data_IF_113052916364
#
_entry.id   IF_113052916364
#
_cell.length_a   1.000
_cell.length_b   1.000
_cell.length_c   1.000
_cell.angle_alpha   90.00
_cell.angle_beta   90.00
_cell.angle_gamma   90.00
#
_symmetry.space_group_name_H-M   'P 1'
#
loop_
_entity.id
_entity.type
_entity.pdbx_description
1 polymer ?
#
# COMPACT_ATOMS: atom_id res chain seq x y z
N UNK A 1 -17.78 6.80 24.40
CA UNK A 1 -16.76 5.80 23.63
C UNK A 1 -15.81 5.70 24.00
N UNK A 2 -14.32 6.58 24.19
CA UNK A 2 -13.18 6.30 24.83
C UNK A 2 -13.44 5.10 26.26
N UNK A 3 -13.93 6.08 27.33
CA UNK A 3 -14.33 5.36 28.68
C UNK A 3 -15.06 4.02 28.75
N UNK A 4 -15.48 3.41 27.60
CA UNK A 4 -16.46 2.39 27.15
C UNK A 4 -15.11 1.43 26.60
N UNK A 5 -14.37 1.73 25.92
CA UNK A 5 -13.62 0.80 25.47
C UNK A 5 -11.91 0.40 26.85
N UNK A 6 -11.84 1.56 27.27
CA UNK A 6 -11.62 1.48 28.86
C UNK A 6 -11.92 0.25 29.74
N UNK A 7 -13.10 0.54 30.01
CA UNK A 7 -13.89 -0.62 31.32
C UNK A 7 -14.19 -1.82 29.94
N UNK A 8 -14.80 -1.88 28.81
CA UNK A 8 -15.20 -3.14 28.31
C UNK A 8 -13.72 -4.15 27.98
N UNK A 9 -12.90 -3.56 27.43
CA UNK A 9 -11.57 -4.08 27.00
C UNK A 9 -11.98 -4.56 25.26
N UNK A 10 -11.29 -6.01 25.20
CA UNK A 10 -11.45 -6.53 24.03
C UNK A 10 -13.09 -7.28 24.11
N UNK A 11 -13.30 -6.52 22.67
CA UNK A 11 -15.00 -6.84 21.66
C UNK A 11 -15.31 -6.19 21.56
N UNK A 12 -16.76 -6.12 21.38
CA UNK A 12 -18.24 -5.30 20.55
C UNK A 12 -18.13 -4.31 21.18
N UNK A 13 -17.76 -3.34 21.08
CA UNK A 13 -18.00 -2.19 22.01
C UNK A 13 -19.71 -1.65 21.51
N UNK A 14 -19.78 -1.89 20.39
CA UNK A 14 -21.31 -1.29 19.85
C UNK A 14 -21.69 -2.02 19.12
N UNK A 15 -23.04 -2.03 18.53
CA UNK A 15 -23.66 -2.72 17.26
C UNK A 15 -22.55 -2.91 15.79
N UNK A 16 -21.97 -1.56 15.65
CA UNK A 16 -21.33 -1.38 14.43
C UNK A 16 -19.48 -1.24 14.41
N UNK A 17 -19.64 -1.35 15.89
CA UNK A 17 -17.37 -1.35 16.45
C UNK A 17 -17.25 -2.20 17.19
N UNK A 18 -16.15 -2.95 16.82
CA UNK A 18 -15.41 -3.77 17.60
C UNK A 18 -14.14 -3.06 18.19
N UNK A 19 -13.90 -3.59 19.10
CA UNK A 19 -12.17 -3.06 19.38
C UNK A 19 -11.58 -3.94 20.18
N UNK A 20 -10.66 -4.56 19.57
CA UNK A 20 -9.42 -5.88 20.42
C UNK A 20 -8.04 -5.50 20.34
N UNK A 21 -7.38 -5.67 21.57
CA UNK A 21 -6.19 -5.22 22.05
C UNK A 21 -4.84 -6.26 21.25
N UNK A 22 -3.94 -6.31 21.00
CA UNK A 22 -2.20 -7.25 20.69
C UNK A 22 -1.34 -7.04 21.06
N UNK A 23 -0.94 -7.51 21.94
CA UNK A 23 0.91 -7.16 21.87
C UNK A 23 1.88 -7.77 21.32
N UNK A 24 1.81 -8.21 20.54
CA UNK A 24 2.54 -9.40 19.34
C UNK A 24 2.17 -9.61 18.24
N UNK A 25 2.77 -10.10 17.69
CA UNK A 25 2.69 -10.80 16.04
C UNK A 25 1.33 -12.19 16.25
N UNK A 26 1.51 -13.03 17.20
CA UNK A 26 1.14 -14.14 17.21
C UNK A 26 -0.81 -13.53 18.32
N UNK A 27 -0.74 -12.90 18.64
CA UNK A 27 -1.82 -12.40 19.09
C UNK A 27 -2.60 -11.69 17.87
N UNK A 28 -2.01 -10.56 17.37
CA UNK A 28 -2.40 -10.31 16.01
C UNK A 28 -3.40 -10.98 15.27
N UNK A 29 -2.14 -11.86 14.77
CA UNK A 29 -2.84 -13.13 14.02
C UNK A 29 -3.92 -13.02 14.48
N UNK A 30 -4.19 -14.21 15.68
CA UNK A 30 -5.14 -14.55 16.18
C UNK A 30 -6.48 -14.37 16.48
N UNK A 31 -6.57 -12.74 16.85
CA UNK A 31 -8.02 -11.88 17.54
C UNK A 31 -8.15 -11.52 15.72
N UNK A 32 -7.16 -11.68 14.71
CA UNK A 32 -8.04 -11.24 13.46
C UNK A 32 -8.42 -12.45 12.69
N UNK A 33 -7.83 -13.63 13.09
CA UNK A 33 -8.64 -14.22 12.27
C UNK A 33 -10.02 -15.06 12.97
N UNK A 34 -9.85 -15.03 14.88
CA UNK A 34 -11.33 -15.45 15.27
C UNK A 34 -12.23 -13.85 15.16
N UNK A 35 -12.05 -12.90 14.98
CA UNK A 35 -12.84 -12.15 14.22
C UNK A 35 -13.46 -12.26 12.86
N UNK A 36 -12.44 -12.67 12.29
CA UNK A 36 -13.22 -12.71 10.87
C UNK A 36 -13.72 -14.42 10.53
N UNK A 37 -13.49 -15.09 11.23
CA UNK A 37 -14.52 -16.56 11.74
C UNK A 37 -15.61 -16.33 11.92
N UNK A 38 -16.14 -15.77 13.48
CA UNK A 38 -17.53 -15.15 13.62
C UNK A 38 -17.90 -13.82 12.95
N UNK A 39 -17.33 -13.51 12.42
CA UNK A 39 -18.12 -12.24 11.21
C UNK A 39 -18.33 -13.34 9.78
N UNK A 40 -18.04 -13.97 9.40
CA UNK A 40 -18.05 -14.85 8.78
C UNK A 40 -19.46 -15.59 8.96
N UNK A 41 -19.15 -16.73 9.91
CA UNK A 41 -20.04 -17.38 10.49
C UNK A 41 -21.60 -17.09 10.76
N UNK A 42 -21.86 -15.47 10.90
CA UNK A 42 -22.82 -14.63 10.93
C UNK A 42 -23.25 -14.35 10.07
N UNK A 43 -22.56 -14.17 8.33
CA UNK A 43 -23.26 -14.20 7.36
C UNK A 43 -23.54 -15.04 6.22
N UNK A 44 -22.71 -16.10 6.57
CA UNK A 44 -22.89 -17.53 5.35
C UNK A 44 -23.70 -18.43 6.12
N UNK A 45 -23.74 -18.63 7.52
CA UNK A 45 -24.11 -19.69 7.99
C UNK A 45 -23.24 -21.00 7.72
N UNK A 46 -22.12 -20.59 7.00
CA UNK A 46 -21.37 -21.76 6.58
C UNK A 46 -19.99 -22.16 8.00
N UNK A 47 -19.94 -22.99 8.29
CA UNK A 47 -19.00 -23.08 9.00
C UNK A 47 -16.99 -23.54 8.38
N UNK A 48 -15.95 -22.31 9.11
CA UNK A 48 -15.11 -22.40 8.19
C UNK A 48 -14.42 -23.61 8.71
N UNK A 49 -14.92 -24.06 9.59
CA UNK A 49 -14.47 -25.72 9.98
C UNK A 49 -14.40 -27.17 9.29
N UNK A 50 -15.17 -27.06 8.24
CA UNK A 50 -15.12 -27.89 7.13
C UNK A 50 -13.86 -28.00 6.69
N UNK A 51 -13.27 -28.95 6.50
CA UNK A 51 -11.85 -29.96 6.22
C UNK A 51 -12.30 -29.47 4.76
N UNK A 52 -11.96 -28.50 3.89
CA UNK A 52 -11.41 -28.31 2.23
C UNK A 52 -12.71 -27.34 1.93
N UNK A 53 -13.08 -26.24 2.38
CA UNK A 53 -13.65 -24.95 2.23
C UNK A 53 -12.52 -23.81 2.79
N UNK A 54 -11.84 -23.41 2.06
CA UNK A 54 -11.46 -22.08 2.46
C UNK A 54 -12.22 -21.24 1.99
N UNK A 55 -12.01 -19.86 2.89
CA UNK A 55 -12.62 -18.33 2.58
C UNK A 55 -12.47 -18.29 1.13
N UNK A 56 -11.34 -18.48 0.42
CA UNK A 56 -11.34 -18.15 -0.74
C UNK A 56 -11.99 -18.66 -1.98
N UNK A 57 -11.98 -20.51 -1.65
CA UNK A 57 -13.39 -20.58 -2.46
C UNK A 57 -14.78 -20.29 -2.26
N UNK A 58 -14.99 -20.02 -1.05
CA UNK A 58 -16.61 -19.73 -1.08
C UNK A 58 -16.75 -18.07 -1.46
N UNK A 59 -15.57 -17.22 -1.42
CA UNK A 59 -15.63 -15.65 -2.74
C UNK A 59 -15.88 -16.22 -3.57
N UNK A 60 -14.94 -17.53 -4.46
CA UNK A 60 -14.99 -17.69 -6.07
C UNK A 60 -15.97 -18.15 -6.10
N UNK A 61 -17.06 -18.97 -5.03
CA UNK A 61 -18.10 -19.22 -5.67
C UNK A 61 -19.08 -18.27 -5.84
N UNK A 62 -19.06 -17.35 -4.79
CA UNK A 62 -19.83 -16.15 -4.88
C UNK A 62 -19.67 -15.13 -6.40
N UNK A 63 -19.09 -14.96 -6.65
CA UNK A 63 -18.54 -14.41 -7.87
C UNK A 63 -19.48 -15.43 -9.00
N UNK A 64 -19.07 -16.28 -9.02
CA UNK A 64 -20.12 -17.51 -9.78
C UNK A 64 -21.74 -17.42 -9.68
N UNK A 65 -22.51 -16.61 -8.51
CA UNK A 65 -23.78 -17.17 -8.57
C UNK A 65 -24.24 -15.71 -8.45
N UNK A 66 -24.11 -14.43 -9.51
CA UNK A 66 -24.83 -13.67 -9.50
C UNK A 66 -25.84 -12.97 -8.24
N UNK A 67 -26.13 -14.04 -7.21
CA UNK A 67 -26.93 -13.93 -5.85
C UNK A 67 -27.10 -12.98 -4.97
N UNK A 68 -25.80 -12.31 -5.27
CA UNK A 68 -25.05 -11.66 -4.08
C UNK A 68 -24.69 -11.85 -2.64
N UNK A 69 -24.59 -13.25 -3.00
CA UNK A 69 -23.62 -14.26 -2.01
C UNK A 69 -22.54 -14.11 -1.71
N UNK A 70 -21.89 -13.73 -0.68
CA UNK A 70 -20.27 -13.79 -0.31
C UNK A 70 -19.52 -12.79 -1.75
N UNK A 71 -19.13 -11.84 -1.47
CA UNK A 71 -18.64 -11.28 -1.79
C UNK A 71 -16.47 -10.57 -1.66
N UNK A 72 -15.73 -11.26 -2.12
CA UNK A 72 -14.48 -10.22 -1.65
C UNK A 72 -14.31 -9.19 -1.07
N UNK A 73 -15.30 -7.87 -1.35
CA UNK A 73 -14.99 -6.65 -0.86
C UNK A 73 -16.16 -7.17 0.47
N UNK A 74 -16.74 -7.50 0.70
CA UNK A 74 -17.61 -8.06 1.96
C UNK A 74 -16.01 -7.88 3.02
N UNK A 75 -15.51 -8.28 3.23
CA UNK A 75 -14.56 -8.01 4.27
C UNK A 75 -13.19 -7.28 4.06
N UNK A 76 -12.94 -6.36 4.69
CA UNK A 76 -10.88 -5.90 4.04
C UNK A 76 -10.54 -5.35 5.38
N UNK A 77 -9.25 -6.27 5.43
CA UNK A 77 -8.46 -5.89 6.36
C UNK A 77 -7.39 -4.53 5.52
N UNK A 78 -7.09 -3.37 6.39
CA UNK A 78 -6.42 -2.16 6.14
C UNK A 78 -6.06 -2.12 7.38
N UNK A 79 -4.50 -1.66 6.80
CA UNK A 79 -3.05 -1.39 7.66
C UNK A 79 -2.33 0.25 7.13
N UNK A 80 -2.31 1.27 8.02
CA UNK A 80 -1.88 2.15 7.23
C UNK A 80 -0.40 2.10 6.66
N UNK A 81 0.44 1.24 7.59
CA UNK A 81 1.39 0.71 7.29
C UNK A 81 1.97 -0.54 6.04
N UNK A 82 3.31 -0.44 5.40
CA UNK A 82 3.34 -1.47 4.29
C UNK A 82 4.33 -2.61 4.88
N UNK A 83 5.01 -2.12 5.22
CA UNK A 83 6.33 -2.77 6.06
C UNK A 83 5.73 -3.02 7.55
N UNK A 84 6.45 -4.32 8.20
CA UNK A 84 6.51 -4.57 9.84
C UNK A 84 5.63 -5.50 9.46
N UNK A 85 5.06 -6.28 10.74
CA UNK A 85 4.60 -7.95 10.66
C UNK A 85 3.05 -7.28 11.12
N UNK A 86 2.60 -6.41 11.33
CA UNK A 86 1.47 -5.37 11.08
C UNK A 86 0.67 -5.07 10.20
N UNK A 87 1.98 -4.72 8.48
CA UNK A 87 1.77 -4.16 6.96
C UNK A 87 0.72 -4.91 6.53
N UNK A 88 0.60 -3.91 5.70
CA UNK A 88 -0.14 -4.81 3.92
C UNK A 88 0.55 -5.92 4.12
N UNK A 89 2.03 -6.05 3.78
CA UNK A 89 2.54 -6.83 2.74
C UNK A 89 2.61 -8.76 3.80
N UNK A 90 3.65 -8.16 5.08
CA UNK A 90 3.19 -9.14 5.71
C UNK A 90 1.99 -9.92 6.30
N UNK A 91 0.71 -9.11 6.38
CA UNK A 91 -0.43 -9.54 6.81
C UNK A 91 -0.67 -10.68 5.38
N UNK A 92 -0.58 -9.56 4.12
CA UNK A 92 -0.85 -10.45 2.92
C UNK A 92 -0.38 -12.26 3.05
N UNK A 93 0.92 -11.74 3.39
CA UNK A 93 1.53 -13.21 3.06
C UNK A 93 1.23 -14.56 4.05
N UNK A 94 0.76 -13.92 5.40
CA UNK A 94 0.26 -14.57 6.37
C UNK A 94 -1.41 -14.89 6.12
N UNK A 95 -1.88 -14.27 5.55
CA UNK A 95 -3.26 -14.49 5.07
C UNK A 95 -3.35 -15.29 4.02
N UNK A 96 -2.94 -15.34 2.95
CA UNK A 96 -2.04 -16.69 1.95
C UNK A 96 -1.57 -17.71 2.76
N UNK A 97 -1.00 -17.99 3.40
CA UNK A 97 -0.56 -18.85 4.05
C UNK A 97 -1.63 -19.51 4.88
N UNK A 98 -2.28 -19.16 5.44
CA UNK A 98 -3.19 -19.43 6.31
C UNK A 98 -4.99 -20.03 5.84
N UNK A 99 -4.94 -19.12 4.83
CA UNK A 99 -6.33 -19.28 3.88
C UNK A 99 -6.17 -19.77 2.61
N UNK A 100 -5.30 -19.95 2.18
CA UNK A 100 -4.99 -20.52 0.49
C UNK A 100 -3.78 -21.22 0.64
N UNK A 101 -3.11 -22.09 1.85
CA UNK A 101 -2.39 -22.90 2.16
C UNK A 101 -2.14 -24.10 0.75
N UNK A 102 -3.16 -24.82 0.22
CA UNK A 102 -3.12 -25.74 -0.10
C UNK A 102 -2.50 -25.12 -1.86
N UNK A 103 -3.29 -23.89 -2.24
CA UNK A 103 -2.92 -23.87 -4.05
C UNK A 103 -1.49 -22.71 -3.71
N UNK A 104 -1.30 -22.10 -2.82
CA UNK A 104 -0.17 -20.97 -2.53
C UNK A 104 1.32 -21.96 -2.63
N UNK A 105 1.32 -23.53 -1.88
CA UNK A 105 2.37 -24.07 -1.76
C UNK A 105 2.59 -25.08 -3.40
N UNK A 106 1.64 -25.04 -4.25
CA UNK A 106 1.46 -25.70 -4.94
C UNK A 106 1.33 -25.11 -6.37
N UNK A 107 1.01 -23.96 -6.71
CA UNK A 107 1.08 -23.63 -7.85
C UNK A 107 0.71 -21.67 -7.44
N UNK A 108 2.23 -21.07 -7.43
CA UNK A 108 2.07 -19.28 -7.69
C UNK A 108 3.10 -19.21 -8.55
N UNK A 109 2.38 -18.30 -8.97
CA UNK A 109 2.73 -17.24 -10.78
C UNK A 109 3.32 -15.89 -10.07
N UNK A 110 4.35 -15.21 -9.86
CA UNK A 110 4.60 -13.94 -8.87
C UNK A 110 3.83 -13.40 -8.20
N UNK A 111 4.11 -14.33 -6.93
CA UNK A 111 3.30 -14.54 -5.64
C UNK A 111 1.90 -14.61 -5.30
N UNK A 112 1.18 -14.43 -6.74
CA UNK A 112 -0.69 -14.88 -6.71
C UNK A 112 -0.73 -16.42 -7.08
N UNK A 113 -1.13 -16.63 -6.49
CA UNK A 113 -2.04 -18.40 -6.54
C UNK A 113 -3.75 -18.34 -6.78
N UNK A 114 -3.90 -19.66 -6.84
CA UNK A 114 -5.62 -19.50 -7.53
C UNK A 114 -6.53 -19.53 -6.50
N UNK A 115 -7.25 -18.65 -6.16
CA UNK A 115 -7.89 -18.53 -5.19
C UNK A 115 -7.34 -17.30 -4.29
N UNK A 116 -6.69 -16.94 -4.61
CA UNK A 116 -6.30 -15.76 -3.93
C UNK A 116 -6.87 -14.31 -4.11
N UNK A 117 -7.32 -13.61 -3.06
CA UNK A 117 -8.06 -12.18 -2.86
C UNK A 117 -6.52 -10.98 -3.73
N UNK A 118 -7.06 -10.63 -4.87
CA UNK A 118 -6.24 -9.75 -5.38
C UNK A 118 -6.81 -8.06 -5.96
N UNK A 119 -5.66 -7.36 -5.79
CA UNK A 119 -6.35 -6.31 -7.00
C UNK A 119 -5.38 -5.74 -7.43
N UNK A 120 -6.08 -4.56 -8.46
CA UNK A 120 -5.34 -4.18 -9.86
C UNK A 120 -4.76 -3.03 -9.32
N UNK A 121 -3.63 -2.69 -9.66
CA UNK A 121 -2.82 -1.63 -9.15
C UNK A 121 -2.39 -0.89 -10.11
N UNK A 122 -2.42 -1.25 -11.67
CA UNK A 122 -2.46 -0.17 -12.92
C UNK A 122 -3.34 0.42 -13.44
N UNK A 123 -3.69 0.86 -13.87
CA UNK A 123 -4.93 1.48 -15.11
C UNK A 123 -4.68 1.12 -16.22
N UNK A 124 -5.21 0.24 -16.77
CA UNK A 124 -5.54 -0.36 -18.26
C UNK A 124 -6.48 0.66 -18.99
N UNK A 125 -6.59 1.75 -19.04
CA UNK A 125 -7.54 2.28 -19.38
C UNK A 125 -7.90 2.30 -21.69
N UNK A 126 -8.89 2.78 -22.29
CA UNK A 126 -9.40 1.60 -23.77
C UNK A 126 -8.06 1.87 -24.58
N UNK A 127 -7.12 2.90 -24.25
CA UNK A 127 -6.10 3.30 -24.99
C UNK A 127 -4.78 2.08 -24.92
N UNK A 128 -5.25 1.20 -23.52
CA UNK A 128 -3.87 -0.01 -23.18
C UNK A 128 -4.72 -1.56 -22.13
N UNK A 129 -6.21 -1.63 -23.18
CA UNK A 129 -6.98 -2.39 -22.31
C UNK A 129 -6.21 -4.14 -22.53
N UNK A 130 -6.76 -4.45 -20.79
CA UNK A 130 -6.48 -5.79 -20.52
C UNK A 130 -6.92 -7.22 -21.49
N UNK A 131 -6.23 -8.38 -21.54
CA UNK A 131 -6.86 -8.95 -22.41
C UNK A 131 -7.81 -9.89 -21.28
N UNK A 132 -8.92 -10.12 -21.65
CA UNK A 132 -10.22 -11.17 -20.81
C UNK A 132 -10.62 -12.08 -21.78
N UNK A 133 -10.98 -13.14 -21.31
CA UNK A 133 -12.03 -13.89 -21.91
C UNK A 133 -13.61 -13.79 -21.72
N UNK A 134 -14.10 -13.97 -22.24
CA UNK A 134 -15.40 -13.55 -22.08
C UNK A 134 -16.48 -14.65 -22.10
N UNK A 135 -17.25 -15.20 -20.77
CA UNK A 135 -17.83 -16.61 -20.71
C UNK A 135 -18.88 -16.43 -21.60
N UNK A 136 -19.55 -15.65 -21.76
CA UNK A 136 -20.79 -15.72 -22.83
C UNK A 136 -20.76 -15.88 -24.17
N UNK A 137 -19.97 -15.47 -24.68
CA UNK A 137 -19.20 -15.53 -25.95
C UNK A 137 -18.05 -16.27 -26.02
N UNK A 138 -17.48 -17.05 -25.18
CA UNK A 138 -16.38 -17.87 -25.58
C UNK A 138 -15.37 -17.75 -26.44
N UNK A 139 -14.80 -16.11 -25.99
CA UNK A 139 -13.52 -15.34 -27.17
C UNK A 139 -13.05 -14.92 -26.05
N UNK A 140 -11.69 -14.51 -26.54
CA UNK A 140 -10.77 -13.33 -25.84
C UNK A 140 -11.31 -12.31 -26.63
N UNK A 141 -11.77 -11.05 -25.53
CA UNK A 141 -11.53 -9.58 -25.98
C UNK A 141 -10.77 -8.76 -25.40
N UNK A 142 -11.10 -7.70 -25.37
CA UNK A 142 -10.42 -6.58 -24.64
C UNK A 142 -11.12 -5.55 -23.58
N UNK A 143 -10.97 -5.54 -22.76
CA UNK A 143 -11.61 -4.70 -20.93
C UNK A 143 -10.61 -3.51 -20.76
N UNK A 144 -11.26 -2.89 -20.45
CA UNK A 144 -10.21 -1.74 -18.99
C UNK A 144 -10.51 -2.43 -18.15
N UNK A 145 -9.52 -2.08 -16.78
CA UNK A 145 -9.77 -3.07 -15.52
C UNK A 145 -8.39 -1.36 -15.47
N UNK A 146 -9.21 -0.76 -14.19
CA UNK A 146 -8.55 0.75 -13.21
C UNK A 146 -8.02 0.07 -12.05
N UNK A 147 -6.96 0.65 -11.52
CA UNK A 147 -6.38 0.78 -10.23
C UNK A 147 -7.51 0.95 -9.16
N UNK A 148 -7.37 -0.18 -8.33
CA UNK A 148 -8.47 -0.09 -7.32
C UNK A 148 -9.43 -1.81 -7.22
N UNK A 149 -9.35 -1.87 -8.67
CA UNK A 149 -10.54 -3.07 -8.72
C UNK A 149 -10.25 -4.41 -7.71
N UNK A 150 -10.85 -4.87 -6.96
CA UNK A 150 -10.85 -5.91 -6.56
C UNK A 150 -11.14 -7.28 -6.96
N UNK A 151 -10.29 -8.47 -6.59
CA UNK A 151 -11.06 -9.69 -7.55
C UNK A 151 -10.55 -10.87 -6.62
N UNK A 152 -10.85 -11.85 -7.18
CA UNK A 152 -10.34 -13.52 -7.12
C UNK A 152 -9.70 -13.73 -8.24
N UNK A 153 -8.26 -14.74 -7.66
CA UNK A 153 -7.10 -15.05 -9.01
C UNK A 153 -7.98 -16.71 -8.89
N UNK A 154 -8.10 -16.85 -10.90
CA UNK A 154 -8.65 -18.56 -10.92
C UNK A 154 -7.58 -18.77 -11.38
N UNK A 155 -7.99 -20.03 -11.99
CA UNK A 155 -7.80 -20.94 -13.07
C UNK A 155 -8.49 -21.31 -14.39
N UNK A 156 -8.44 -21.18 -15.35
CA UNK A 156 -9.54 -21.96 -16.61
C UNK A 156 -9.39 -23.41 -16.40
N UNK A 157 -10.63 -23.94 -16.20
CA UNK A 157 -11.12 -25.35 -16.10
C UNK A 157 -11.38 -25.44 -14.67
N UNK A 158 -10.75 -24.83 -13.64
CA UNK A 158 -11.35 -24.86 -12.30
C UNK A 158 -13.36 -25.12 -12.41
N UNK A 159 -13.87 -24.80 -13.26
CA UNK A 159 -15.01 -24.89 -13.32
C UNK A 159 -15.99 -26.00 -14.42
N UNK A 160 -14.72 -26.89 -14.46
CA UNK A 160 -14.79 -28.14 -14.94
C UNK A 160 -14.39 -29.26 -14.30
N UNK A 161 -15.35 -30.23 -14.44
CA UNK A 161 -15.48 -31.72 -13.17
C UNK A 161 -14.04 -32.07 -14.09
N UNK A 162 -13.32 -31.92 -15.01
CA UNK A 162 -12.47 -32.93 -15.22
C UNK A 162 -11.35 -32.98 -14.96
N UNK A 163 -10.96 -31.93 -13.95
CA UNK A 163 -9.51 -32.03 -12.86
C UNK A 163 -8.31 -32.10 -13.82
N UNK A 164 -8.61 -31.59 -15.09
CA UNK A 164 -7.30 -31.02 -16.15
C UNK A 164 -5.69 -30.60 -15.20
N UNK A 165 -6.22 -29.79 -14.15
CA UNK A 165 -4.96 -29.06 -13.62
C UNK A 165 -4.47 -29.88 -12.60
N UNK A 166 -4.87 -30.94 -12.21
CA UNK A 166 -4.06 -32.01 -11.50
C UNK A 166 -2.92 -32.70 -12.14
N UNK A 167 -2.39 -32.24 -13.93
CA UNK A 167 -1.67 -32.69 -14.53
C UNK A 167 -0.63 -31.29 -14.83
N UNK A 168 -1.17 -30.31 -14.56
CA UNK A 168 -0.36 -28.87 -14.50
C UNK A 168 1.10 -28.91 -13.66
N UNK A 169 2.07 -29.08 -14.39
CA UNK A 169 3.64 -29.14 -13.84
C UNK A 169 3.67 -27.90 -13.23
N UNK A 170 3.63 -26.77 -13.89
CA UNK A 170 3.80 -25.42 -13.23
C UNK A 170 3.10 -24.34 -13.64
N UNK A 171 2.44 -23.16 -12.86
CA UNK A 171 1.67 -22.33 -13.86
C UNK A 171 2.30 -21.41 -14.44
N UNK A 172 1.75 -21.02 -15.93
CA UNK A 172 1.91 -19.82 -16.63
C UNK A 172 1.18 -18.79 -17.00
N UNK A 173 -0.17 -19.16 -16.36
CA UNK A 173 -1.05 -17.57 -16.53
C UNK A 173 -2.47 -17.93 -15.43
N UNK A 174 -2.79 -16.79 -15.10
CA UNK A 174 -3.94 -16.79 -14.15
C UNK A 174 -4.77 -16.25 -14.87
N UNK A 175 -6.09 -15.78 -13.63
CA UNK A 175 -7.11 -15.64 -14.66
C UNK A 175 -7.86 -14.67 -13.19
N UNK A 176 -8.31 -13.34 -13.69
CA UNK A 176 -8.79 -12.54 -12.24
C UNK A 176 -10.38 -12.14 -12.76
N UNK A 177 -10.92 -12.73 -11.88
CA UNK A 177 -12.57 -12.21 -11.80
C UNK A 177 -12.76 -11.35 -10.73
N UNK A 178 -12.51 -9.77 -11.31
CA UNK A 178 -13.07 -8.51 -10.43
C UNK A 178 -14.28 -8.29 -10.20
N UNK A 179 -14.68 -8.04 -8.66
CA UNK A 179 -16.49 -7.93 -8.40
C UNK A 179 -16.74 -6.92 -9.00
N UNK A 180 -16.23 -5.88 -9.31
CA UNK A 180 -17.01 -4.89 -10.07
C UNK A 180 -17.30 -5.21 -11.72
N UNK A 181 -16.69 -5.93 -12.12
CA UNK A 181 -17.12 -6.34 -13.37
C UNK A 181 -17.94 -8.19 -13.87
N UNK A 182 -18.40 -8.57 -12.32
CA UNK A 182 -19.25 -9.85 -12.35
C UNK A 182 -19.94 -9.77 -13.25
N UNK A 183 -21.35 -8.64 -13.72
CA UNK A 183 -21.95 -8.94 -14.34
C UNK A 183 -22.01 -9.26 -15.65
N UNK A 184 -20.49 -8.86 -16.19
CA UNK A 184 -19.77 -8.86 -17.52
C UNK A 184 -19.45 -9.96 -17.50
N UNK A 185 -19.03 -11.52 -17.05
CA UNK A 185 -18.67 -12.38 -16.53
C UNK A 185 -16.99 -12.20 -17.64
N UNK A 186 -16.40 -11.69 -16.81
CA UNK A 186 -15.17 -11.10 -17.74
C UNK A 186 -13.97 -12.06 -17.11
N UNK A 187 -13.36 -12.82 -17.40
CA UNK A 187 -11.76 -13.40 -16.83
C UNK A 187 -11.07 -12.51 -17.29
N UNK A 188 -10.03 -11.71 -16.51
CA UNK A 188 -8.88 -10.75 -16.87
C UNK A 188 -7.59 -11.86 -17.00
N UNK A 189 -7.12 -11.77 -17.74
CA UNK A 189 -5.83 -13.34 -18.37
C UNK A 189 -4.70 -12.53 -17.67
N UNK A 190 -3.38 -12.77 -17.11
CA UNK A 190 -2.13 -12.55 -16.60
C UNK A 190 -1.10 -13.52 -16.76
N UNK A 191 0.01 -13.53 -17.20
CA UNK A 191 1.46 -13.98 -17.16
C UNK A 191 1.56 -14.92 -18.68
N UNK A 192 1.96 -15.59 -19.20
CA UNK A 192 2.33 -16.00 -20.38
C UNK A 192 0.72 -16.75 -20.93
N UNK A 193 1.24 -17.18 -22.45
CA UNK A 193 0.56 -18.32 -23.47
C UNK A 193 -0.86 -18.05 -22.87
N UNK A 194 -1.18 -16.83 -22.97
CA UNK A 194 -2.64 -16.19 -23.13
C UNK A 194 -3.64 -17.28 -24.26
N UNK A 195 -2.96 -17.52 -25.39
CA UNK A 195 -3.84 -17.88 -26.16
C UNK A 195 -3.86 -16.74 -27.51
N UNK A 196 -4.56 -16.60 -28.16
CA UNK A 196 -4.68 -15.68 -29.41
C UNK A 196 -5.69 -14.78 -29.40
N UNK A 197 -5.83 -13.77 -29.79
CA UNK A 197 -6.62 -12.79 -29.89
C UNK A 197 -7.48 -13.21 -31.15
N UNK A 198 -8.46 -12.37 -31.82
CA UNK A 198 -9.41 -12.26 -32.56
C UNK A 198 -9.36 -12.64 -33.84
N UNK A 199 -8.13 -12.16 -34.43
CA UNK A 199 -7.11 -11.68 -35.15
C UNK A 199 -6.55 -12.90 -35.40
N UNK A 200 -6.01 -14.11 -34.83
CA UNK A 200 -5.83 -15.15 -34.42
C UNK A 200 -3.93 -14.88 -33.78
N UNK A 201 -3.75 -13.99 -33.30
CA UNK A 201 -2.32 -13.68 -32.95
C UNK A 201 -2.35 -14.11 -31.86
N UNK A 202 -0.97 -14.41 -31.11
CA UNK A 202 -0.58 -14.57 -30.13
C UNK A 202 -0.81 -13.75 -29.10
N UNK A 203 -1.13 -13.20 -27.97
CA UNK A 203 -1.35 -12.49 -26.98
C UNK A 203 -0.33 -12.41 -26.25
N UNK A 204 -0.01 -10.94 -26.03
CA UNK A 204 1.03 -11.09 -25.26
C UNK A 204 1.00 -10.82 -23.67
N UNK A 205 2.28 -11.37 -22.71
CA UNK A 205 2.79 -12.26 -21.87
C UNK A 205 1.68 -10.81 -21.45
N UNK A 206 1.32 -10.81 -20.04
CA UNK A 206 0.37 -9.46 -19.01
C UNK A 206 1.30 -10.12 -17.56
N UNK A 207 2.49 -9.35 -17.17
CA UNK A 207 2.85 -9.81 -16.24
C UNK A 207 1.72 -9.56 -14.92
N UNK A 208 1.96 -10.55 -13.89
CA UNK A 208 1.62 -10.84 -12.57
C UNK A 208 2.08 -9.38 -12.17
N UNK A 209 3.05 -9.10 -11.82
CA UNK A 209 3.99 -8.28 -10.66
C UNK A 209 3.72 -6.68 -11.16
N UNK A 210 3.24 -6.37 -12.70
CA UNK A 210 3.17 -5.35 -13.31
C UNK A 210 1.65 -4.56 -13.23
N UNK A 211 1.13 -6.14 -12.67
CA UNK A 211 -0.29 -5.35 -12.46
C UNK A 211 -1.41 -5.81 -11.44
N UNK A 212 -1.10 -6.88 -10.74
CA UNK A 212 -1.87 -6.98 -9.49
C UNK A 212 -0.67 -7.25 -7.94
N UNK A 213 -1.22 -7.25 -7.06
CA UNK A 213 -1.28 -7.34 -5.56
C UNK A 213 -2.24 -8.56 -5.30
N UNK A 214 -1.50 -8.97 -3.98
CA UNK A 214 -2.39 -9.30 -3.26
C UNK A 214 -3.23 -8.65 -2.13
N UNK A 215 -4.18 -8.78 -1.77
CA UNK A 215 -5.38 -7.65 -1.17
C UNK A 215 -5.80 -8.47 -0.39
N UNK A 216 -5.65 -9.48 0.53
CA UNK A 216 -6.20 -9.89 2.06
C UNK A 216 -6.27 -8.51 2.64
N UNK A 217 -5.23 -7.77 2.84
CA UNK A 217 -4.37 -6.42 3.91
C UNK A 217 -4.35 -5.29 2.34
N UNK A 218 -5.01 -4.16 2.60
CA UNK A 218 -4.59 -3.00 1.95
C UNK A 218 -4.20 -2.09 2.38
N UNK A 219 -3.78 -0.82 1.69
CA UNK A 219 -3.58 0.53 2.78
C UNK A 219 -4.68 1.15 2.71
N UNK A 220 -4.99 2.37 3.72
CA UNK A 220 -6.04 3.18 3.46
C UNK A 220 -6.26 3.97 1.83
N UNK A 221 -5.39 4.43 1.16
CA UNK A 221 -4.96 4.69 0.22
C UNK A 221 -5.80 4.17 -0.88
N UNK A 222 -5.11 3.08 -0.84
CA UNK A 222 -5.89 1.76 -1.58
C UNK A 222 -7.62 1.61 -1.53
N UNK A 223 -7.68 2.31 -0.29
CA UNK A 223 -9.55 1.62 -0.22
C UNK A 223 -10.03 2.73 -0.18
N UNK A 224 -9.44 3.90 -0.85
CA UNK A 224 -10.33 5.13 -0.87
C UNK A 224 -10.89 4.89 -2.55
N UNK A 225 -12.62 5.51 -2.00
CA UNK A 225 -13.25 5.14 -3.22
C UNK A 225 -13.83 3.34 -3.19
N UNK A 226 -13.39 2.53 -2.64
CA UNK A 226 -14.09 1.53 -2.05
C UNK A 226 -14.71 1.07 -1.08
N UNK A 227 -16.15 0.36 -0.64
CA UNK A 227 -16.82 0.67 0.41
C UNK A 227 -17.07 -1.48 0.78
N UNK A 228 -17.00 -1.48 1.81
CA UNK A 228 -16.76 -2.83 2.55
C UNK A 228 -17.64 -3.43 3.82
N UNK A 229 -18.30 -4.45 3.53
CA UNK A 229 -19.13 -4.47 4.56
C UNK A 229 -18.56 -4.21 5.51
N UNK A 230 -17.36 -5.43 6.56
CA UNK A 230 -16.30 -5.65 7.63
C UNK A 230 -15.41 -4.83 7.00
N UNK A 231 -14.66 -3.83 7.99
CA UNK A 231 -13.15 -3.39 7.88
C UNK A 231 -12.80 -4.07 9.11
N UNK A 232 -11.70 -4.62 8.76
CA UNK A 232 -10.83 -4.33 10.24
C UNK A 232 -9.33 -3.80 10.09
N UNK A 233 -9.06 -2.73 10.68
CA UNK A 233 -7.69 -1.62 11.06
C UNK A 233 -7.19 -2.17 11.76
N UNK A 234 -5.79 -2.04 11.27
CA UNK A 234 -4.73 -2.50 12.22
C UNK A 234 -3.87 -1.14 12.49
N UNK A 235 -3.61 -0.92 13.96
CA UNK A 235 -2.87 -0.14 14.56
C UNK A 235 -1.96 -0.22 15.38
N UNK A 236 -0.43 0.11 15.21
CA UNK A 236 0.42 -0.25 15.62
C UNK A 236 0.72 0.91 16.78
N UNK A 237 1.47 0.52 17.74
CA UNK A 237 1.93 1.60 18.91
C UNK A 237 3.46 2.47 18.12
N UNK A 238 2.92 3.18 17.67
CA UNK A 238 4.02 4.00 17.01
C UNK A 238 3.61 5.27 16.55
N UNK A 239 4.56 5.89 16.98
CA UNK A 239 4.40 7.23 16.74
C UNK A 239 5.28 7.56 15.71
N UNK A 240 4.03 8.40 14.85
CA UNK A 240 4.22 8.19 12.88
C UNK A 240 3.16 9.48 12.88
N UNK A 241 3.59 10.12 11.38
CA UNK A 241 3.43 11.08 10.84
C UNK A 241 2.28 10.71 9.83
N UNK A 242 2.26 8.75 9.33
CA UNK A 242 1.39 8.54 8.70
C UNK A 242 -0.14 8.13 9.25
N UNK A 243 0.04 8.24 10.57
CA UNK A 243 -1.01 7.57 11.41
C UNK A 243 -1.84 9.03 11.77
N UNK A 244 -3.09 9.37 11.03
CA UNK A 244 -3.68 11.00 11.70
C UNK A 244 -4.74 10.23 11.53
N UNK A 245 -5.44 12.03 11.85
CA UNK A 245 -7.51 11.70 12.44
C UNK A 245 -8.18 11.31 11.21
N UNK A 246 -7.43 12.29 10.03
CA UNK A 246 -7.96 11.82 8.66
C UNK A 246 -7.94 10.73 8.32
N UNK A 247 -6.71 10.38 8.70
CA UNK A 247 -6.58 8.75 7.81
C UNK A 247 -7.37 7.47 8.12
N UNK A 248 -7.61 7.92 9.65
CA UNK A 248 -8.23 7.21 10.37
C UNK A 248 -9.72 7.32 10.30
N UNK A 249 -10.31 8.18 10.08
CA UNK A 249 -11.41 8.75 9.31
C UNK A 249 -11.84 7.90 7.99
N UNK A 250 -10.55 8.01 7.07
CA UNK A 250 -11.11 7.28 5.98
C UNK A 250 -11.01 6.02 5.84
N UNK A 251 -10.02 4.86 7.22
CA UNK A 251 -10.43 4.20 6.70
C UNK A 251 -11.45 3.04 7.24
N UNK A 252 -12.40 4.22 8.37
CA UNK A 252 -13.42 3.80 9.28
C UNK A 252 -14.47 3.93 8.23
N UNK A 253 -14.44 4.59 7.51
CA UNK A 253 -15.94 5.53 6.64
C UNK A 253 -15.25 4.63 5.63
N UNK A 254 -14.83 3.30 5.10
CA UNK A 254 -14.90 2.44 4.42
C UNK A 254 -15.83 1.63 4.33
N UNK A 255 -15.95 0.94 6.38
CA UNK A 255 -17.17 -0.13 6.29
C UNK A 255 -19.07 0.66 6.39
N UNK A 256 -19.53 -0.35 5.28
CA UNK A 256 -20.77 -0.22 5.53
C UNK A 256 -21.50 -0.98 6.37
N UNK A 257 -21.08 -1.88 7.23
CA UNK A 257 -21.91 -2.42 8.40
C UNK A 257 -20.98 -2.69 9.30
N UNK A 258 -19.81 -2.84 9.56
CA UNK A 258 -19.25 -3.05 10.87
C UNK A 258 -17.49 -2.59 10.71
N UNK A 259 -17.07 -2.15 11.83
CA UNK A 259 -15.89 -1.72 11.48
C UNK A 259 -15.54 -2.35 13.48
N UNK A 260 -14.10 -3.25 12.97
CA UNK A 260 -12.80 -3.46 13.89
C UNK A 260 -11.68 -3.05 14.27
N UNK A 261 -10.81 -2.44 15.07
CA UNK A 261 -9.87 -2.06 15.33
C UNK A 261 -9.30 -2.95 16.27
N UNK A 262 -8.00 -3.27 15.28
CA UNK A 262 -7.06 -3.54 16.28
C UNK A 262 -5.67 -2.78 17.01
N UNK A 263 -5.94 -2.46 18.30
CA UNK A 263 -4.97 -1.62 18.29
C UNK A 263 -3.95 -2.65 19.24
N UNK A 264 -2.67 -1.80 19.40
CA UNK A 264 -1.70 -2.53 19.74
C UNK A 264 -1.17 -2.14 21.20
N UNK A 265 -1.49 -2.83 22.15
CA UNK A 265 -1.49 -2.36 23.41
C UNK A 265 -2.42 -2.00 24.26
N UNK A 266 -2.87 -0.41 23.83
CA UNK A 266 -3.67 0.24 25.01
C UNK A 266 -4.27 1.26 24.02
N UNK A 267 -5.05 1.79 24.48
CA UNK A 267 -6.25 3.22 23.98
C UNK A 267 -5.30 4.47 23.53
N UNK A 268 -4.30 4.56 23.86
CA UNK A 268 -3.40 5.54 23.96
C UNK A 268 -2.64 5.78 22.25
N UNK A 269 -2.86 5.48 21.52
CA UNK A 269 -2.55 5.57 19.90
C UNK A 269 -4.16 6.26 19.71
N UNK A 270 -5.46 6.13 19.24
CA UNK A 270 -6.02 6.64 19.47
C UNK A 270 -6.70 7.60 20.02
N UNK A 271 -6.47 8.06 21.53
CA UNK A 271 -6.09 8.96 22.32
C UNK A 271 -5.28 10.23 21.76
N UNK A 272 -4.51 9.88 21.27
CA UNK A 272 -3.31 10.67 20.98
C UNK A 272 -3.46 11.27 19.53
N UNK A 273 -4.05 10.55 18.51
CA UNK A 273 -4.69 10.95 17.23
C UNK A 273 -5.79 12.40 17.45
N UNK A 274 -6.86 12.29 18.79
CA UNK A 274 -7.73 13.55 19.08
C UNK A 274 -6.98 14.61 19.17
N UNK A 275 -5.27 14.58 19.58
CA UNK A 275 -4.96 15.98 19.63
C UNK A 275 -5.20 16.88 18.35
N UNK A 276 -5.16 18.08 18.71
CA UNK A 276 -5.22 18.71 17.49
C UNK A 276 -4.10 18.99 16.42
N UNK A 277 -2.64 18.78 16.66
CA UNK A 277 -1.40 18.73 16.56
C UNK A 277 -1.15 17.32 15.26
N UNK A 278 -2.01 16.31 15.61
CA UNK A 278 -2.03 15.22 14.83
C UNK A 278 -3.02 15.31 13.24
N UNK A 279 -3.55 16.72 13.26
CA UNK A 279 -4.51 16.49 12.10
C UNK A 279 -3.94 17.04 11.12
N UNK A 280 -3.60 16.72 9.83
CA UNK A 280 -3.12 16.88 8.29
C UNK A 280 -4.21 18.06 7.92
N UNK A 281 -5.28 17.97 8.03
CA UNK A 281 -5.94 19.33 7.38
C UNK A 281 -5.85 20.43 8.63
N UNK A 282 -5.34 21.06 9.42
CA UNK A 282 -4.64 21.67 9.88
C UNK A 282 -3.29 22.21 9.29
N UNK A 283 -2.69 21.25 8.95
CA UNK A 283 -1.23 21.46 8.18
C UNK A 283 -1.41 22.30 6.51
N UNK A 284 -2.84 21.96 6.00
CA UNK A 284 -3.54 22.18 4.48
C UNK A 284 -3.56 23.64 4.47
N UNK A 285 -2.74 24.61 3.90
CA UNK A 285 -3.47 25.56 3.33
C UNK A 285 -4.30 25.00 1.94
N UNK A 286 -5.54 26.18 2.22
CA UNK A 286 -5.87 26.01 1.13
C UNK A 286 -6.29 27.68 0.35
N UNK A 287 -6.93 27.85 -0.81
CA UNK A 287 -7.06 29.19 -1.20
C UNK A 287 -8.34 30.00 -0.70
N UNK A 288 -8.72 29.05 -0.05
CA UNK A 288 -10.08 29.47 0.66
C UNK A 288 -9.26 30.46 2.55
N UNK A 289 -8.54 29.50 3.02
CA UNK A 289 -8.34 29.38 4.24
C UNK A 289 -7.15 29.92 4.26
N UNK A 290 -6.37 31.24 4.75
CA UNK A 290 -4.97 31.76 4.61
C UNK A 290 -4.45 31.64 6.31
N UNK A 291 -3.67 30.63 6.87
CA UNK A 291 -2.65 30.18 7.64
C UNK A 291 -1.59 31.13 8.09
N UNK A 292 -1.60 31.73 8.81
CA UNK A 292 -0.27 32.54 8.54
C UNK A 292 0.08 32.14 10.66
N UNK A 293 1.67 31.83 10.48
CA UNK A 293 2.28 31.42 9.80
C UNK A 293 1.78 29.88 8.66
N UNK A 294 2.46 30.24 7.17
CA UNK A 294 2.33 29.51 6.26
C UNK A 294 2.33 28.09 6.97
N UNK A 295 1.98 26.81 7.11
CA UNK A 295 2.42 26.31 7.33
C UNK A 295 3.69 25.47 6.63
N UNK A 296 4.52 24.69 7.11
CA UNK A 296 5.94 24.28 6.35
C UNK A 296 5.49 23.32 5.26
N UNK A 297 4.81 22.38 5.48
CA UNK A 297 4.43 21.77 4.52
C UNK A 297 3.69 22.45 3.18
N UNK A 298 3.43 23.46 3.51
CA UNK A 298 2.64 24.23 1.98
C UNK A 298 3.76 24.64 1.16
N UNK A 299 5.37 24.75 1.82
CA UNK A 299 6.74 25.26 1.48
C UNK A 299 7.06 24.39 0.56
N UNK A 300 6.49 23.05 0.62
CA UNK A 300 6.40 21.63 0.16
C UNK A 300 6.05 21.25 -1.46
N UNK A 301 6.68 20.81 -2.21
CA UNK A 301 6.72 21.63 -3.46
C UNK A 301 6.23 19.80 -4.03
N UNK A 302 5.29 19.19 -3.51
CA UNK A 302 5.14 17.51 -4.01
C UNK A 302 5.24 17.18 -5.30
N UNK A 303 5.03 18.47 -5.86
CA UNK A 303 4.55 17.71 -7.50
C UNK A 303 5.62 18.81 -8.42
N UNK A 304 6.39 19.36 -7.69
CA UNK A 304 7.73 19.87 -8.86
C UNK A 304 8.16 18.34 -8.85
N UNK A 305 9.09 18.44 -10.51
CA UNK A 305 9.42 17.43 -10.87
C UNK A 305 9.06 15.72 -10.66
N UNK A 306 7.73 15.98 -10.60
CA UNK A 306 6.77 14.93 -10.41
C UNK A 306 6.72 13.29 -11.09
N UNK A 307 7.12 14.15 -12.53
CA UNK A 307 7.35 13.12 -13.64
C UNK A 307 9.28 12.22 -13.53
N UNK A 308 10.02 12.85 -12.47
CA UNK A 308 11.54 12.60 -12.51
C UNK A 308 11.57 11.51 -11.50
N UNK A 309 10.56 11.87 -10.64
CA UNK A 309 10.26 11.16 -9.24
C UNK A 309 9.79 9.58 -9.32
N UNK A 310 10.99 8.45 -9.71
CA UNK A 310 10.36 7.35 -10.19
C UNK A 310 10.92 6.05 -9.14
N UNK A 311 11.47 6.41 -7.77
CA UNK A 311 12.09 5.55 -7.20
C UNK A 311 10.93 5.32 -5.51
N UNK A 312 10.53 4.49 -5.68
CA UNK A 312 9.76 4.52 -4.06
C UNK A 312 11.30 4.34 -2.97
N UNK A 313 10.49 4.68 -2.37
CA UNK A 313 11.70 4.82 -0.56
C UNK A 313 11.02 3.79 0.22
N UNK A 314 11.41 3.34 1.37
CA UNK A 314 10.62 3.25 2.37
C UNK A 314 9.91 4.47 3.34
N UNK A 315 10.27 5.36 3.16
CA UNK A 315 9.20 6.55 3.36
C UNK A 315 8.34 6.69 2.28
N UNK A 316 7.72 8.14 2.62
CA UNK A 316 6.26 8.06 1.89
C UNK A 316 6.48 8.71 0.24
N UNK A 317 8.34 9.03 0.30
CA UNK A 317 8.39 9.88 -0.76
C UNK A 317 9.14 8.91 -1.84
N UNK A 318 8.34 9.51 -3.04
CA UNK A 318 9.35 9.21 -4.40
C UNK A 318 10.13 9.93 -4.82
N UNK A 319 11.40 9.24 -5.06
CA UNK A 319 12.66 10.45 -5.23
C UNK A 319 13.75 10.28 -7.27
N UNK A 320 14.23 10.87 -7.18
CA UNK A 320 14.51 11.00 -8.46
C UNK A 320 15.60 9.83 -8.83
N UNK A 321 16.52 9.32 -8.11
CA UNK A 321 17.81 8.37 -8.33
C UNK A 321 18.14 7.56 -7.58
N UNK A 322 18.22 6.52 -7.57
CA UNK A 322 18.87 5.18 -6.43
C UNK A 322 19.32 5.26 -5.76
N UNK A 323 20.59 6.38 -5.57
CA UNK A 323 21.64 6.72 -4.59
C UNK A 323 20.51 7.82 -3.24
N UNK A 324 19.37 8.89 -3.93
CA UNK A 324 18.46 9.05 -3.04
C UNK A 324 17.77 7.59 -2.39
N UNK A 325 17.47 6.82 -3.20
CA UNK A 325 16.51 5.83 -2.09
C UNK A 325 17.40 5.43 -1.03
N UNK A 326 18.90 5.08 -1.66
CA UNK A 326 19.76 4.62 -0.28
C UNK A 326 19.95 5.94 0.71
N UNK A 327 20.01 6.72 0.40
CA UNK A 327 20.12 7.74 1.41
C UNK A 327 18.44 7.90 2.12
N UNK A 328 17.52 8.14 1.83
CA UNK A 328 16.31 7.83 1.97
C UNK A 328 15.88 6.85 2.94
N UNK A 329 15.97 5.73 3.12
CA UNK A 329 15.53 4.38 3.20
C UNK A 329 17.14 4.35 4.61
N UNK A 330 18.31 4.98 4.66
CA UNK A 330 18.79 4.98 5.89
C UNK A 330 18.46 5.71 6.77
N UNK A 331 17.90 6.90 6.48
CA UNK A 331 17.41 7.24 7.28
C UNK A 331 16.57 6.98 8.08
N UNK A 332 15.06 6.20 7.35
CA UNK A 332 14.35 5.69 7.84
C UNK A 332 14.10 4.65 8.88
N UNK A 333 15.66 3.78 8.15
CA UNK A 333 15.79 2.75 9.09
C UNK A 333 16.26 3.25 10.45
N UNK A 334 16.95 4.64 10.98
CA UNK A 334 17.27 4.98 12.11
C UNK A 334 16.56 6.44 12.64
N UNK A 335 14.90 6.13 12.08
CA UNK A 335 14.21 7.07 12.97
C UNK A 335 14.12 8.55 12.67
N UNK A 336 15.07 8.93 11.34
CA UNK A 336 15.56 10.71 11.40
C UNK A 336 14.55 10.99 10.56
N UNK A 337 14.11 12.09 11.69
CA UNK A 337 12.93 12.98 10.67
C UNK A 337 13.96 13.23 9.33
N UNK A 338 13.01 13.73 8.09
CA UNK A 338 13.38 14.56 6.68
C UNK A 338 12.48 14.63 6.10
N UNK A 339 12.87 15.69 4.97
CA UNK A 339 12.10 16.04 4.20
C UNK A 339 12.37 16.15 3.07
N UNK A 340 12.43 15.47 1.76
CA UNK A 340 12.63 15.39 0.07
C UNK A 340 12.37 16.70 -0.22
N UNK A 341 13.32 16.83 -0.84
CA UNK A 341 13.05 18.76 -1.93
C UNK A 341 12.34 19.70 -0.94
N UNK A 342 12.32 19.87 0.14
CA UNK A 342 11.63 21.36 0.71
C UNK A 342 12.46 22.17 0.00
N UNK A 343 11.27 23.17 0.10
CA UNK A 343 12.25 24.88 -0.45
C UNK A 343 13.32 25.32 0.57
N UNK A 344 13.79 25.83 0.40
CA UNK A 344 14.63 26.38 1.30
C UNK A 344 15.10 28.17 0.75
N UNK A 345 14.66 28.81 1.51
CA UNK A 345 14.37 30.19 1.32
C UNK A 345 15.91 31.13 2.11
N UNK A 346 16.57 31.66 1.29
CA UNK A 346 17.65 32.62 2.08
C UNK A 346 16.96 34.01 2.09
N UNK A 347 17.67 34.93 3.40
CA UNK A 347 17.06 35.91 3.75
C UNK A 347 16.74 36.96 2.13
N UNK A 348 17.72 36.78 1.16
CA UNK A 348 17.57 37.60 0.07
C UNK A 348 16.66 37.06 -1.02
N UNK A 349 16.01 36.42 -0.71
CA UNK A 349 14.52 35.68 -1.61
C UNK A 349 14.65 34.67 -2.44
N UNK A 350 15.97 34.51 -2.30
CA UNK A 350 16.58 32.94 -3.44
C UNK A 350 16.33 31.72 -3.21
N UNK A 351 15.75 30.62 -3.29
CA UNK A 351 15.71 29.52 -3.20
C UNK A 351 16.29 28.08 -3.87
N UNK A 352 16.54 27.30 -2.99
CA UNK A 352 17.02 25.94 -3.75
C UNK A 352 16.02 24.95 -2.82
N UNK A 353 16.23 23.80 -3.49
CA UNK A 353 15.45 22.21 -3.15
C UNK A 353 16.88 21.32 -2.71
N UNK A 354 17.18 21.47 -1.50
CA UNK A 354 17.68 19.86 -1.17
C UNK A 354 17.34 19.22 -1.60
N UNK A 355 17.88 18.37 -1.60
CA UNK A 355 17.36 17.14 -2.12
C UNK A 355 16.50 15.72 -0.61
N UNK A 356 17.38 16.09 0.60
CA UNK A 356 16.75 15.80 1.79
C UNK A 356 16.72 17.25 2.74
N UNK A 357 15.97 17.48 3.76
CA UNK A 357 16.27 18.73 4.88
C UNK A 357 15.94 17.60 5.96
N UNK A 358 17.17 17.23 6.71
CA UNK A 358 17.71 16.07 7.87
C UNK A 358 17.79 16.99 9.11
N UNK A 359 16.69 16.40 10.13
CA UNK A 359 17.11 16.90 11.58
C UNK A 359 17.59 15.74 12.21
N UNK A 360 18.82 16.51 12.98
CA UNK A 360 19.54 15.54 13.98
C UNK A 360 19.72 16.56 14.72
N UNK A 361 19.56 15.80 16.25
CA UNK A 361 19.52 16.35 17.84
C UNK A 361 18.75 17.45 18.23
N UNK A 362 17.85 17.64 16.87
CA UNK A 362 16.56 18.95 16.93
C UNK A 362 17.61 20.35 15.87
N UNK A 363 18.79 20.04 15.54
CA UNK A 363 19.10 21.08 14.61
C UNK A 363 18.91 20.52 13.10
N UNK A 364 18.75 21.88 11.84
CA UNK A 364 18.30 21.04 10.78
C UNK A 364 19.64 21.45 10.29
N UNK A 365 19.45 20.36 9.03
CA UNK A 365 20.54 20.17 8.09
C UNK A 365 20.08 20.42 6.71
N UNK A 366 21.07 20.49 5.93
CA UNK A 366 20.41 20.46 4.45
C UNK A 366 21.74 19.64 3.63
N UNK A 367 21.06 18.16 2.81
CA UNK A 367 21.78 17.15 2.49
C UNK A 367 21.57 17.00 1.10
N UNK A 368 22.46 16.98 0.07
CA UNK A 368 22.56 17.39 -1.27
C UNK A 368 23.21 15.77 -1.46
N UNK A 369 22.72 15.28 -2.63
CA UNK A 369 23.54 13.97 -3.36
C UNK A 369 24.12 13.95 -4.62
N UNK A 370 25.48 14.54 -4.94
CA UNK A 370 25.91 14.82 -5.79
C UNK A 370 26.48 13.69 -7.26
N UNK A 371 25.83 13.72 -7.97
CA UNK A 371 26.10 12.45 -8.97
C UNK A 371 26.46 12.76 -10.46
N UNK A 372 26.86 14.09 -10.96
CA UNK A 372 27.06 13.98 -12.56
C UNK A 372 28.35 15.15 -12.70
N UNK A 373 29.20 15.13 -11.50
CA UNK A 373 30.53 15.61 -11.65
C UNK A 373 31.65 16.00 -12.61
N UNK A 374 31.05 14.92 -13.77
CA UNK A 374 31.68 14.67 -14.93
C UNK A 374 31.64 15.98 -16.27
N UNK A 375 30.28 15.98 -15.86
CA UNK A 375 29.56 17.13 -16.29
C UNK A 375 29.99 18.73 -16.09
N UNK A 376 30.33 19.67 -16.96
CA UNK A 376 31.20 20.99 -16.98
C UNK A 376 29.82 21.84 -16.15
N UNK A 377 28.74 21.51 -16.62
CA UNK A 377 27.57 22.36 -16.84
C UNK A 377 26.79 21.99 -15.49
N UNK A 378 26.66 20.81 -15.19
CA UNK A 378 26.44 20.37 -13.61
C UNK A 378 27.38 20.64 -12.52
N UNK A 379 29.10 20.73 -12.55
CA UNK A 379 29.90 21.12 -11.55
C UNK A 379 29.79 22.36 -11.36
N UNK A 380 29.65 23.43 -12.89
CA UNK A 380 29.34 24.75 -12.23
C UNK A 380 28.17 25.09 -11.44
N UNK A 381 27.35 24.56 -11.91
CA UNK A 381 25.72 24.82 -10.61
C UNK A 381 26.08 24.16 -9.58
N UNK A 382 26.48 23.01 -9.28
CA UNK A 382 27.04 22.87 -7.84
C UNK A 382 27.76 23.78 -6.95
N UNK A 383 28.85 24.10 -7.88
CA UNK A 383 29.81 24.99 -7.56
C UNK A 383 29.15 26.12 -6.96
N UNK A 384 28.27 26.59 -7.69
CA UNK A 384 27.22 27.85 -7.72
C UNK A 384 26.34 27.73 -6.04
N UNK A 385 25.39 26.51 -5.75
CA UNK A 385 24.82 26.23 -5.19
C UNK A 385 25.54 25.73 -3.85
N UNK A 386 26.60 24.98 -3.87
CA UNK A 386 27.72 25.49 -2.36
C UNK A 386 28.03 26.87 -1.81
N UNK A 387 28.86 27.11 -2.84
CA UNK A 387 28.28 28.80 -2.25
C UNK A 387 27.30 29.65 -1.53
N UNK A 388 26.22 29.34 -1.99
CA UNK A 388 25.43 29.84 -1.87
C UNK A 388 24.59 28.90 -0.78
N UNK A 389 24.93 27.92 0.22
CA UNK A 389 24.75 27.54 0.89
C UNK A 389 25.78 27.50 2.55
N UNK A 390 27.40 27.93 1.84
CA UNK A 390 28.02 28.45 2.85
C UNK A 390 27.80 30.17 3.34
N UNK A 391 27.16 30.25 2.38
CA UNK A 391 26.51 32.41 3.09
C UNK A 391 25.74 32.15 3.61
N UNK A 392 24.41 31.72 2.95
CA UNK A 392 23.28 31.59 4.04
C UNK A 392 23.04 30.43 5.02
N UNK A 393 23.48 29.21 4.70
CA UNK A 393 23.26 28.52 5.79
C UNK A 393 24.87 28.03 6.39
N UNK A 394 25.45 28.43 6.77
CA UNK A 394 26.75 27.86 7.26
C UNK A 394 27.23 27.00 8.11
N UNK A 395 27.44 26.22 7.70
CA UNK A 395 27.71 24.77 8.65
C UNK A 395 26.54 23.58 8.39
N UNK A 396 25.55 23.41 8.11
CA UNK A 396 24.47 23.10 7.68
C UNK A 396 23.86 22.12 6.61
N UNK A 397 25.21 22.48 5.69
CA UNK A 397 25.08 21.88 4.70
C UNK A 397 26.14 20.53 4.39
N UNK A 398 25.16 19.36 4.70
CA UNK A 398 25.71 17.70 4.00
C UNK A 398 25.81 17.37 2.81
N UNK A 399 26.76 16.77 2.32
CA UNK A 399 27.05 16.64 1.00
C UNK A 399 27.44 15.03 1.35
N UNK A 400 26.44 13.95 -0.10
CA UNK A 400 27.58 13.00 -0.34
C UNK A 400 27.79 12.63 -1.83
N UNK A 401 28.50 12.26 -2.43
CA UNK A 401 28.99 11.99 -3.79
C UNK A 401 28.86 10.73 -4.55
N UNK A 402 28.19 10.71 -5.51
CA UNK A 402 28.10 9.44 -6.67
C UNK A 402 29.25 8.62 -6.36
N UNK A 403 29.71 7.17 -5.74
CA UNK A 403 29.90 6.59 -6.05
C UNK A 403 30.19 4.70 -5.56
N UNK A 404 30.91 3.97 -5.52
CA UNK A 404 31.08 2.71 -4.36
C UNK A 404 30.58 2.83 -3.09
N UNK A 405 31.39 3.79 -2.41
CA UNK A 405 31.15 3.96 -1.13
C UNK A 405 30.01 4.73 -0.40
N UNK A 406 28.76 4.95 -1.52
CA UNK A 406 27.84 6.00 -1.05
C UNK A 406 27.62 5.60 0.19
N UNK A 407 26.83 4.56 0.74
CA UNK A 407 26.41 3.71 1.91
C UNK A 407 27.01 4.03 2.83
N UNK A 408 28.37 4.09 3.03
CA UNK A 408 29.54 4.18 4.02
C UNK A 408 29.68 5.43 4.19
N UNK A 409 29.79 6.32 3.31
CA UNK A 409 29.80 7.88 3.48
C UNK A 409 28.87 8.47 4.08
N UNK A 410 27.09 8.11 4.13
CA UNK A 410 26.12 8.06 3.99
C UNK A 410 26.18 7.83 5.69
N UNK A 411 26.22 6.49 6.13
CA UNK A 411 26.35 6.28 7.79
C UNK A 411 27.38 7.03 8.62
N UNK A 412 28.17 7.27 7.66
CA UNK A 412 29.11 8.04 8.34
C UNK A 412 28.93 9.93 8.89
N UNK A 413 28.11 10.24 7.19
CA UNK A 413 27.49 11.55 8.43
C UNK A 413 26.30 11.34 9.21
N UNK A 414 25.71 10.31 8.95
CA UNK A 414 24.66 10.21 10.07
C UNK A 414 25.24 9.84 11.44
N UNK A 415 25.96 8.78 11.66
CA UNK A 415 26.72 8.83 12.84
C UNK A 415 26.98 9.84 13.28
N UNK A 416 28.04 10.94 12.42
CA UNK A 416 28.54 11.88 13.04
C UNK A 416 27.73 12.88 13.30
N UNK A 417 26.31 13.36 13.49
CA UNK A 417 25.26 14.30 13.83
C UNK A 417 23.97 13.53 14.83
N UNK A 418 24.20 12.38 14.45
CA UNK A 418 23.06 11.34 15.67
C UNK A 418 23.06 11.38 17.07
#
# INVERSE_FOLDING_TARGET
MFEKIQLDGNGDIDKDLGVYFWHDQEELQCVIQETMVRDMEGYTGWYLQDEGMSLNKLWTQALKKEDGSANPEELQIISPYRGEFYGTDALNQWMQSVFNTYWSRKYNLDGVSPFDKVIQFRNRPRSDMAYVYNDDTKQNERAEVFNGEIGIAVIHGLDYPNQWYKRMSQLEHIQVRFSNQNRRKLRYNYGKKLGKDEKGRWIPEQKVQENLELAYAISVHKSQGSEFDYVYIVIPKRDSHLLSMELLYTAITRAQKHVTIFLQDDIGTLTNLGHLEKSAVRRINSSIFEFNPLPEELLYTHNWHADEKKFATLSEYFVRSKSEVIIANMLVDRDIPFKYEKPLYAADGTMYLPDFTVTFRGETYYWEHVGMLDRPDYKAHWEKKQKWYEKNFPGQLLVTYEGKNLSQDALGIIMAHS
#
